data_IF_559727342355
#
_entry.id   IF_559727342355
#
_cell.length_a   1.000
_cell.length_b   1.000
_cell.length_c   1.000
_cell.angle_alpha   90.00
_cell.angle_beta   90.00
_cell.angle_gamma   90.00
#
_symmetry.space_group_name_H-M   'P 1'
#
loop_
_entity.id
_entity.type
_entity.pdbx_description
1 polymer ?
#
# COMPACT_ATOMS: atom_id res chain seq x y z
N UNK A 1 -0.56 -43.77 -8.79
CA UNK A 1 -0.51 -42.57 -9.94
C UNK A 1 -1.68 -41.93 -10.28
N UNK A 2 -3.05 -42.60 -10.34
CA UNK A 2 -4.27 -41.54 -10.51
C UNK A 2 -4.22 -40.54 -9.24
N UNK A 3 -4.05 -41.39 -8.40
CA UNK A 3 -4.49 -40.50 -6.41
C UNK A 3 -3.06 -39.38 -6.82
N UNK A 4 -2.05 -39.57 -6.79
CA UNK A 4 -0.80 -38.51 -7.48
C UNK A 4 -1.49 -37.31 -8.40
N UNK A 5 -1.68 -37.59 -9.30
CA UNK A 5 -2.15 -36.52 -10.70
C UNK A 5 -3.15 -35.43 -10.01
N UNK A 6 -4.47 -36.40 -9.01
CA UNK A 6 -5.11 -35.45 -8.38
C UNK A 6 -4.90 -34.57 -7.32
N UNK A 7 -3.35 -35.14 -6.56
CA UNK A 7 -3.36 -34.49 -5.48
C UNK A 7 -2.31 -33.20 -6.23
N UNK A 8 -1.47 -33.38 -7.45
CA UNK A 8 -0.63 -32.29 -8.22
C UNK A 8 -1.72 -31.25 -8.70
N UNK A 9 -2.79 -31.74 -9.13
CA UNK A 9 -3.86 -30.62 -9.84
C UNK A 9 -4.32 -30.11 -8.82
N UNK A 10 -4.84 -30.40 -7.08
CA UNK A 10 -5.25 -29.65 -6.61
C UNK A 10 -4.47 -28.64 -6.27
N UNK A 11 -2.89 -29.00 -5.84
CA UNK A 11 -2.02 -27.85 -5.46
C UNK A 11 -1.89 -26.90 -6.68
N UNK A 12 -2.24 -27.21 -7.87
CA UNK A 12 -2.20 -25.98 -8.68
C UNK A 12 -3.06 -25.07 -8.51
N UNK A 13 -4.24 -26.05 -8.30
CA UNK A 13 -5.51 -24.78 -8.47
C UNK A 13 -5.24 -23.92 -7.09
N UNK A 14 -5.11 -24.59 -5.75
CA UNK A 14 -4.31 -23.88 -4.57
C UNK A 14 -3.60 -22.33 -4.73
N UNK A 15 -2.46 -22.92 -5.56
CA UNK A 15 -1.36 -21.97 -6.22
C UNK A 15 -1.92 -20.66 -7.17
N UNK A 16 -2.75 -21.37 -7.75
CA UNK A 16 -3.52 -20.43 -8.75
C UNK A 16 -4.61 -19.18 -8.03
N UNK A 17 -5.17 -19.69 -7.07
CA UNK A 17 -6.22 -19.22 -6.06
C UNK A 17 -5.71 -18.33 -5.46
N UNK A 18 -4.42 -18.67 -4.86
CA UNK A 18 -3.10 -17.89 -4.06
C UNK A 18 -2.68 -16.71 -4.76
N UNK A 19 -2.87 -16.74 -5.91
CA UNK A 19 -2.25 -15.70 -6.75
C UNK A 19 -3.10 -14.60 -7.25
N UNK A 20 -4.29 -15.21 -7.76
CA UNK A 20 -5.53 -14.09 -7.87
C UNK A 20 -5.69 -13.62 -6.39
N UNK A 21 -5.97 -14.34 -5.41
CA UNK A 21 -6.52 -13.44 -3.89
C UNK A 21 -5.82 -12.46 -3.62
N UNK A 22 -3.94 -12.38 -4.06
CA UNK A 22 -3.15 -11.71 -3.73
C UNK A 22 -3.00 -10.38 -4.80
N UNK A 23 -3.55 -11.06 -6.17
CA UNK A 23 -3.71 -9.89 -7.31
C UNK A 23 -4.86 -9.21 -7.19
N UNK A 24 -6.25 -9.45 -6.88
CA UNK A 24 -7.28 -8.59 -6.09
C UNK A 24 -7.46 -8.41 -4.61
N UNK A 25 -6.51 -8.47 -4.01
CA UNK A 25 -6.48 -7.83 -2.68
C UNK A 25 -5.19 -6.89 -2.16
N UNK A 26 -4.31 -6.79 -3.59
CA UNK A 26 -3.12 -6.07 -3.20
C UNK A 26 -3.14 -4.50 -2.79
N UNK A 27 -4.03 -4.05 -4.21
CA UNK A 27 -4.11 -2.60 -3.73
C UNK A 27 -4.67 -1.91 -2.57
N UNK A 28 -5.61 -2.58 -2.05
CA UNK A 28 -6.64 -2.62 -0.87
C UNK A 28 -5.90 -2.58 0.32
N UNK A 29 -4.35 -3.78 0.61
CA UNK A 29 -4.13 -4.07 1.27
C UNK A 29 -2.41 -3.08 1.50
N UNK A 30 -2.02 -2.48 0.34
CA UNK A 30 -1.07 -1.67 -0.19
C UNK A 30 -1.79 -0.63 0.54
N UNK A 31 -2.67 0.41 0.24
CA UNK A 31 -3.08 1.44 1.13
C UNK A 31 -3.58 1.20 2.36
N UNK A 32 -3.95 -0.24 2.92
CA UNK A 32 -4.46 -0.20 4.54
C UNK A 32 -3.23 -0.09 5.63
N UNK A 33 -1.98 -1.04 4.76
CA UNK A 33 -0.49 -1.31 5.07
C UNK A 33 0.13 0.67 5.29
N UNK A 34 -0.30 1.70 4.17
CA UNK A 34 0.45 2.39 4.02
C UNK A 34 -0.15 3.66 5.05
N UNK A 35 -1.70 3.30 5.53
CA UNK A 35 -2.61 3.91 6.50
C UNK A 35 -1.93 3.88 7.80
N UNK A 36 -1.31 2.31 7.85
CA UNK A 36 -1.30 2.32 9.12
C UNK A 36 0.48 2.60 9.61
N UNK A 37 1.22 2.49 8.63
CA UNK A 37 2.46 3.04 8.54
C UNK A 37 2.57 4.86 8.83
N UNK A 38 2.10 5.13 8.24
CA UNK A 38 2.04 6.87 8.59
C UNK A 38 1.05 7.37 9.85
N UNK A 39 0.04 6.39 10.11
CA UNK A 39 -0.40 6.63 11.70
C UNK A 39 0.86 6.48 12.67
N UNK A 40 1.05 5.43 12.27
CA UNK A 40 2.39 4.60 12.77
C UNK A 40 3.44 6.20 13.57
N UNK A 41 3.74 7.06 12.47
CA UNK A 41 4.70 8.47 12.68
C UNK A 41 3.69 8.88 13.24
N UNK A 42 2.82 9.48 12.86
CA UNK A 42 1.76 10.57 13.29
C UNK A 42 1.65 9.82 15.44
N UNK A 43 1.54 8.96 15.37
CA UNK A 43 1.25 8.63 16.60
C UNK A 43 2.33 9.04 17.95
N UNK A 44 3.47 8.89 17.14
CA UNK A 44 4.62 8.77 17.72
C UNK A 44 5.41 9.28 17.35
N UNK A 45 5.07 11.14 16.69
CA UNK A 45 5.92 11.96 16.63
C UNK A 45 6.84 12.10 15.85
N UNK A 46 7.05 11.16 15.61
CA UNK A 46 8.38 10.74 13.93
C UNK A 46 8.73 11.70 13.00
N UNK A 47 8.76 13.61 13.54
CA UNK A 47 8.59 14.31 12.28
C UNK A 47 9.87 13.88 11.46
N UNK A 48 10.69 13.06 11.58
CA UNK A 48 11.70 12.90 10.83
C UNK A 48 10.86 11.74 9.64
N UNK A 49 10.70 10.78 10.02
CA UNK A 49 9.60 9.79 8.91
C UNK A 49 8.67 10.46 8.52
N UNK A 50 8.07 11.47 8.84
CA UNK A 50 6.66 12.50 8.55
C UNK A 50 7.31 13.32 7.33
N UNK A 51 8.76 14.12 7.79
CA UNK A 51 8.98 14.54 6.29
C UNK A 51 9.86 14.10 5.54
N UNK A 52 10.12 12.69 5.24
CA UNK A 52 10.43 12.07 4.26
C UNK A 52 9.71 11.41 3.63
N UNK A 53 8.75 11.09 3.87
CA UNK A 53 7.52 10.83 2.91
C UNK A 53 6.50 11.88 2.65
N UNK A 54 7.24 13.30 2.62
CA UNK A 54 5.79 14.60 2.02
C UNK A 54 7.26 15.34 1.25
N UNK A 55 6.97 15.64 0.36
CA UNK A 55 7.36 16.43 -0.89
C UNK A 55 7.42 17.65 -0.87
N UNK A 56 5.97 18.49 0.07
CA UNK A 56 6.00 19.56 0.50
C UNK A 56 5.73 19.67 1.84
N UNK A 57 5.77 21.40 2.35
CA UNK A 57 5.42 21.66 3.76
C UNK A 57 3.88 21.49 4.12
N UNK A 58 3.37 21.86 3.14
CA UNK A 58 1.34 21.86 3.14
C UNK A 58 1.28 20.41 3.85
N UNK A 59 1.82 19.26 2.97
CA UNK A 59 1.21 17.89 3.38
C UNK A 59 2.03 17.93 4.78
N UNK A 60 3.50 17.94 4.64
CA UNK A 60 3.93 17.70 6.56
C UNK A 60 3.06 17.96 7.00
N UNK A 61 2.64 19.35 7.22
CA UNK A 61 2.24 20.21 8.38
C UNK A 61 1.07 19.66 8.44
N UNK A 62 -0.44 19.12 7.44
CA UNK A 62 -1.33 18.61 7.85
C UNK A 62 -1.05 17.37 8.38
N UNK A 63 -0.35 16.32 7.94
CA UNK A 63 0.48 15.37 8.54
C UNK A 63 0.33 15.36 9.87
N UNK A 64 1.75 15.98 10.14
CA UNK A 64 1.74 16.17 11.31
C UNK A 64 1.03 16.95 12.91
N UNK A 65 -0.46 17.39 12.12
CA UNK A 65 -0.96 18.35 13.19
C UNK A 65 -2.25 17.53 13.03
N UNK A 66 -2.43 15.98 12.37
CA UNK A 66 -3.12 15.24 12.65
C UNK A 66 -3.26 14.35 13.92
N UNK A 67 -4.35 14.11 14.54
CA UNK A 67 -4.33 12.69 15.22
C UNK A 67 -4.24 11.34 14.55
N UNK A 68 -4.84 11.29 13.39
CA UNK A 68 -5.06 9.87 12.68
C UNK A 68 -5.37 10.20 11.27
N UNK A 69 -4.28 10.13 10.20
CA UNK A 69 -5.51 9.83 8.75
C UNK A 69 -5.54 8.94 8.00
N UNK A 70 -6.79 8.59 7.53
CA UNK A 70 -7.95 7.44 6.67
C UNK A 70 -6.71 8.14 5.03
N UNK A 71 -6.70 6.62 4.44
CA UNK A 71 -6.32 6.48 2.94
C UNK A 71 -7.18 5.54 2.50
N UNK A 72 -8.02 6.39 1.15
CA UNK A 72 -8.93 5.19 0.45
C UNK A 72 -8.56 5.38 -1.04
N UNK A 73 -8.60 4.28 -1.66
CA UNK A 73 -8.19 4.05 -2.83
C UNK A 73 -8.88 4.92 -3.84
N UNK A 74 -9.03 5.69 -4.78
CA UNK A 74 -9.59 5.94 -5.72
C UNK A 74 -9.18 5.32 -7.02
N UNK A 75 -8.16 4.89 -7.23
CA UNK A 75 -7.70 4.16 -8.37
C UNK A 75 -6.70 3.16 -8.53
N UNK A 76 -6.77 2.03 -9.60
CA UNK A 76 -5.89 1.16 -9.04
C UNK A 76 -4.43 1.59 -9.10
N UNK A 77 -3.63 0.96 -8.67
CA UNK A 77 -2.13 0.96 -9.11
C UNK A 77 -1.79 1.40 -10.75
N UNK A 78 -1.21 2.50 -11.00
CA UNK A 78 -0.31 2.52 -11.97
C UNK A 78 1.27 2.85 -12.31
N UNK A 79 1.70 1.98 -11.36
CA UNK A 79 3.29 1.54 -10.68
C UNK A 79 3.48 1.17 -12.30
N UNK A 80 5.30 1.61 -12.52
CA UNK A 80 6.52 0.21 -12.97
C UNK A 80 7.64 0.30 -12.11
N UNK A 81 8.15 -0.50 -12.18
CA UNK A 81 9.44 -0.79 -11.73
C UNK A 81 9.83 -0.49 -10.09
N UNK A 82 8.98 -1.74 -9.41
CA UNK A 82 8.97 -1.55 -8.21
C UNK A 82 8.22 -0.43 -7.39
N UNK A 83 7.71 0.75 -8.37
CA UNK A 83 7.23 1.73 -7.42
C UNK A 83 5.61 1.44 -7.96
N UNK A 84 4.76 1.68 -6.70
CA UNK A 84 3.17 1.51 -6.73
C UNK A 84 2.53 3.24 -6.90
N UNK A 85 2.15 3.72 -7.94
CA UNK A 85 1.28 5.16 -8.05
C UNK A 85 -0.48 4.92 -7.94
N UNK A 86 -0.38 5.40 -6.73
CA UNK A 86 -1.84 5.63 -5.88
C UNK A 86 -2.64 7.00 -6.29
N UNK A 87 -3.68 6.59 -6.63
CA UNK A 87 -4.84 8.23 -6.59
C UNK A 87 -5.14 7.89 -5.49
N UNK A 88 -5.43 8.46 -4.34
CA UNK A 88 -5.94 8.68 -2.98
C UNK A 88 -7.37 9.39 -2.75
N UNK A 89 -7.70 9.22 -1.58
CA UNK A 89 -8.09 10.66 -1.06
C UNK A 89 -7.67 10.45 0.42
N UNK A 90 -6.48 11.01 0.84
CA UNK A 90 -5.82 11.39 2.38
C UNK A 90 -7.14 12.33 3.42
N UNK A 91 -8.05 11.73 4.25
CA UNK A 91 -8.91 12.15 5.03
C UNK A 91 -9.77 13.13 4.22
N UNK A 92 -10.37 12.50 3.36
CA UNK A 92 -11.50 12.59 1.80
C UNK A 92 -11.03 14.26 0.93
N UNK A 93 -9.77 14.48 1.29
CA UNK A 93 -9.15 15.26 0.37
C UNK A 93 -8.46 14.29 -0.94
N UNK A 94 -8.18 14.68 -2.28
CA UNK A 94 -7.43 14.17 -2.91
C UNK A 94 -5.48 14.38 -3.00
N UNK A 95 -5.52 12.95 -3.11
CA UNK A 95 -4.05 13.03 -2.80
C UNK A 95 -3.38 11.51 -3.81
N UNK A 96 -1.98 12.01 -3.71
CA UNK A 96 -1.46 10.87 -4.61
C UNK A 96 -0.52 10.41 -3.58
N UNK A 97 -0.38 8.86 -3.69
CA UNK A 97 0.84 7.78 -2.71
C UNK A 97 1.44 7.13 -3.15
N UNK A 98 2.64 7.05 -3.66
CA UNK A 98 4.09 6.61 -3.65
C UNK A 98 4.21 5.40 -2.81
N UNK A 99 4.08 4.22 -3.44
CA UNK A 99 4.99 3.27 -2.32
C UNK A 99 5.72 2.01 -2.94
N UNK A 100 7.13 1.95 -2.49
CA UNK A 100 7.89 0.61 -3.03
C UNK A 100 7.55 -0.86 -2.80
N UNK A 101 7.37 -1.55 -3.80
CA UNK A 101 6.94 -2.30 -3.91
C UNK A 101 8.37 -3.34 -3.89
N UNK A 102 8.54 -4.10 -3.13
CA UNK A 102 9.82 -5.29 -3.45
C UNK A 102 9.08 -6.09 -4.33
N UNK A 103 8.11 -6.98 -3.83
CA UNK A 103 7.63 -8.30 -4.51
C UNK A 103 6.42 -8.16 -4.57
N UNK A 104 6.30 -7.94 -6.13
CA UNK A 104 4.89 -8.22 -7.06
C UNK A 104 4.31 -9.57 -6.38
N UNK A 105 2.58 -9.21 -5.90
CA UNK A 105 1.81 -10.76 -5.54
C UNK A 105 2.30 -11.38 -4.15
N UNK A 106 3.30 -10.80 -3.39
CA UNK A 106 3.60 -10.99 -2.20
C UNK A 106 3.43 -10.19 -1.12
N UNK A 107 2.48 -10.53 -0.08
CA UNK A 107 1.95 -9.46 0.70
C UNK A 107 2.95 -9.32 1.84
N UNK A 108 4.31 -8.31 1.67
CA UNK A 108 5.31 -7.86 2.28
C UNK A 108 4.87 -6.58 2.53
N UNK A 109 4.76 -5.86 3.96
CA UNK A 109 4.23 -4.76 3.91
C UNK A 109 5.26 -3.41 3.01
N UNK A 110 3.98 -2.84 1.90
CA UNK A 110 5.31 -1.67 1.17
C UNK A 110 5.65 -0.90 2.10
N UNK A 111 6.80 0.25 1.69
CA UNK A 111 7.19 1.34 2.14
C UNK A 111 6.48 2.56 1.99
N UNK A 112 6.24 3.66 2.49
CA UNK A 112 5.69 4.72 1.74
C UNK A 112 6.69 5.50 1.33
N UNK A 113 7.11 5.88 0.07
CA UNK A 113 8.29 6.57 -0.49
C UNK A 113 7.95 7.90 -0.35
N UNK A 114 6.14 8.40 -0.82
CA UNK A 114 6.14 10.45 -1.09
C UNK A 114 4.29 9.47 -0.49
N UNK A 115 3.70 11.09 0.11
CA UNK A 115 2.20 10.92 -0.11
C UNK A 115 2.35 12.80 -0.12
N UNK A 116 1.83 13.29 -1.29
CA UNK A 116 1.51 14.19 -1.82
C UNK A 116 -0.37 14.85 -1.88
N UNK A 117 -0.76 15.60 -1.04
CA UNK A 117 -2.14 16.62 -1.54
C UNK A 117 -2.13 17.21 -2.89
N UNK A 118 -3.02 16.70 -3.42
CA UNK A 118 -3.37 17.55 -4.42
C UNK A 118 -3.77 19.48 -4.17
#
# INVERSE_FOLDING_TARGET
>A
MKKSFYIIGIIMIIIICYIFMNFFFFDKWACYSSEKQINSYIKNHDTKKLHDITDNNKTYQILRNSKKVSIKLRSDNQGSEGIGYYQVNLNDKPAKLYIKIKHAFIPEVPEVKTIELE
#
